data_IF_844103819898
#
_entry.id   IF_844103819898
#
_cell.length_a   1.000
_cell.length_b   1.000
_cell.length_c   1.000
_cell.angle_alpha   90.00
_cell.angle_beta   90.00
_cell.angle_gamma   90.00
#
_symmetry.space_group_name_H-M   'P 1'
#
loop_
_entity.id
_entity.type
_entity.pdbx_description
1 polymer ?
#
# COMPACT_ATOMS: atom_id res chain seq x y z
N UNK A 1 -8.54 -6.71 -8.66
CA UNK A 1 -9.61 -5.96 -9.61
C UNK A 1 -10.07 -5.61 -11.09
N UNK A 2 -11.14 -5.32 -11.23
CA UNK A 2 -11.88 -5.41 -12.82
C UNK A 2 -11.53 -4.10 -13.24
N UNK A 3 -12.15 -3.90 -14.78
CA UNK A 3 -11.64 -2.41 -14.74
C UNK A 3 -12.28 -0.89 -13.84
N UNK A 4 -13.25 -1.40 -13.21
CA UNK A 4 -13.81 -0.69 -12.00
C UNK A 4 -12.71 -0.75 -10.52
N UNK A 5 -12.59 0.72 -10.60
CA UNK A 5 -11.66 0.56 -9.10
C UNK A 5 -12.74 -0.04 -7.92
N UNK A 6 -11.77 -0.39 -7.49
CA UNK A 6 -11.58 -2.00 -5.97
C UNK A 6 -10.98 -1.50 -5.41
N UNK A 7 -11.69 -1.67 -3.52
CA UNK A 7 -11.14 -1.76 -2.60
C UNK A 7 -11.13 -2.35 -1.60
N UNK A 8 -9.89 -2.24 -0.53
CA UNK A 8 -9.52 -3.58 -0.08
C UNK A 8 -8.96 -2.98 1.37
N UNK A 9 -9.11 -3.13 2.76
CA UNK A 9 -8.80 -2.86 4.13
C UNK A 9 -8.00 -3.82 4.88
N UNK A 10 -7.04 -3.87 5.57
CA UNK A 10 -6.52 -5.04 6.57
C UNK A 10 -7.62 -5.14 7.56
N UNK A 11 -7.33 -6.30 8.17
CA UNK A 11 -7.34 -5.76 9.89
C UNK A 11 -6.23 -4.83 10.24
N UNK A 12 -6.46 -4.68 11.09
CA UNK A 12 -5.01 -3.55 11.87
C UNK A 12 -3.77 -5.31 12.75
N UNK A 13 -2.48 -4.59 11.73
CA UNK A 13 -1.61 -5.11 11.55
C UNK A 13 -0.49 -4.25 12.77
N UNK A 14 0.31 -5.50 13.55
CA UNK A 14 1.01 -4.73 14.58
C UNK A 14 2.44 -5.47 13.60
N UNK A 15 3.07 -4.08 12.77
CA UNK A 15 4.31 -4.55 11.80
C UNK A 15 5.61 -4.48 12.86
N UNK A 16 6.73 -4.54 11.97
CA UNK A 16 7.88 -4.46 12.30
C UNK A 16 8.23 -3.83 10.89
N UNK A 17 9.02 -3.17 10.54
CA UNK A 17 9.91 -2.96 9.32
C UNK A 17 9.75 -1.16 9.03
N UNK A 18 10.47 -0.51 8.09
CA UNK A 18 10.17 0.60 7.52
C UNK A 18 9.92 0.64 6.25
N UNK A 19 8.80 -0.73 5.54
CA UNK A 19 8.71 -0.19 3.84
C UNK A 19 7.71 -1.36 3.64
N UNK A 20 6.79 -1.36 3.37
CA UNK A 20 5.72 -1.79 2.27
C UNK A 20 6.49 -2.58 1.09
N UNK A 21 5.88 -4.12 0.79
CA UNK A 21 6.76 -4.53 0.03
C UNK A 21 5.34 -5.17 -0.92
N UNK A 22 5.30 -5.23 -1.94
CA UNK A 22 4.38 -6.15 -2.73
C UNK A 22 4.63 -7.29 -3.60
N UNK A 23 4.09 -7.91 -3.99
CA UNK A 23 4.25 -8.95 -5.16
C UNK A 23 2.73 -8.72 -6.05
N UNK A 24 3.02 -7.84 -7.31
CA UNK A 24 1.86 -7.34 -7.72
C UNK A 24 1.95 -7.44 -9.18
N UNK A 25 1.09 -7.42 -10.26
CA UNK A 25 0.90 -7.17 -11.07
C UNK A 25 -0.41 -6.34 -11.72
N UNK A 26 -0.05 -5.29 -12.79
CA UNK A 26 -0.84 -4.46 -13.37
C UNK A 26 -1.31 -4.43 -14.90
N UNK A 27 -2.38 -3.91 -15.51
CA UNK A 27 -2.15 -3.54 -17.05
C UNK A 27 -1.06 -2.07 -17.25
N UNK A 28 -1.45 -1.88 -18.49
CA UNK A 28 -0.56 -0.43 -18.09
C UNK A 28 -1.59 0.57 -18.23
N UNK A 29 -2.88 0.34 -17.86
CA UNK A 29 -4.11 1.16 -17.63
C UNK A 29 -3.92 0.71 -16.23
N UNK A 30 -3.73 -0.02 -15.73
CA UNK A 30 -3.94 -0.06 -14.29
C UNK A 30 -3.58 0.50 -13.50
N UNK A 31 -3.54 0.52 -11.91
CA UNK A 31 -3.05 1.15 -10.51
C UNK A 31 -2.83 0.38 -9.87
N UNK A 32 -2.23 0.56 -8.25
CA UNK A 32 -2.45 0.29 -7.69
C UNK A 32 -1.86 1.57 -6.66
N UNK A 33 -2.68 2.31 -5.75
CA UNK A 33 -2.33 3.01 -4.40
C UNK A 33 -2.84 2.31 -3.29
N UNK A 34 -2.14 2.67 -2.38
CA UNK A 34 -1.83 2.48 -1.10
C UNK A 34 -1.95 3.37 -0.39
N UNK A 35 -2.70 3.65 1.08
CA UNK A 35 -2.84 4.78 2.04
C UNK A 35 -2.43 3.67 3.56
N UNK A 36 -1.75 4.29 4.46
CA UNK A 36 -1.67 3.73 5.91
C UNK A 36 -2.71 4.45 6.67
N UNK A 37 -3.80 3.70 7.53
CA UNK A 37 -4.90 4.09 8.37
C UNK A 37 -4.50 3.80 9.51
N UNK A 38 -4.37 4.66 10.60
CA UNK A 38 -4.46 4.43 11.88
C UNK A 38 -5.08 3.09 12.73
N UNK A 39 -5.35 2.64 13.90
CA UNK A 39 -5.96 1.54 14.42
C UNK A 39 -7.75 1.89 14.14
N UNK A 40 -8.24 2.94 14.23
CA UNK A 40 -9.58 3.72 14.03
C UNK A 40 -10.01 3.51 12.24
N UNK A 41 -8.75 3.55 11.54
CA UNK A 41 -9.17 3.75 10.03
C UNK A 41 -8.80 4.96 9.66
N UNK A 42 -8.03 6.26 10.30
CA UNK A 42 -8.17 7.54 9.83
C UNK A 42 -6.93 7.71 9.22
N UNK A 43 -6.76 8.33 8.16
CA UNK A 43 -5.33 7.85 7.33
C UNK A 43 -4.62 8.72 8.16
N UNK A 44 -3.56 8.18 7.97
CA UNK A 44 -2.20 8.39 9.11
C UNK A 44 -1.36 9.84 8.20
N UNK A 45 -1.09 11.09 8.32
CA UNK A 45 -0.45 12.20 7.50
C UNK A 45 1.05 11.88 6.95
N UNK A 46 0.72 12.11 5.50
CA UNK A 46 1.94 11.85 4.94
C UNK A 46 2.23 10.33 4.38
N UNK A 47 1.15 9.83 4.85
CA UNK A 47 1.00 8.58 3.82
C UNK A 47 -0.60 8.19 3.50
N UNK A 48 -1.06 9.30 3.00
CA UNK A 48 -2.63 9.18 2.45
C UNK A 48 -2.26 8.72 1.23
N UNK A 49 -3.62 8.61 0.83
CA UNK A 49 -4.04 8.10 -0.43
C UNK A 49 -3.75 9.23 -2.04
N UNK A 50 -3.34 10.46 -1.39
CA UNK A 50 -3.23 11.06 -2.47
C UNK A 50 -1.39 11.79 -2.10
N UNK A 51 -1.19 11.16 -1.46
CA UNK A 51 0.52 10.83 -1.03
C UNK A 51 1.21 9.87 -1.74
N UNK A 52 0.47 8.70 -2.07
CA UNK A 52 1.07 7.75 -2.63
C UNK A 52 1.17 7.83 -4.28
N UNK A 53 2.47 7.55 -4.44
CA UNK A 53 3.25 7.77 -5.69
C UNK A 53 2.16 6.68 -7.02
N UNK A 54 1.51 5.99 -6.54
CA UNK A 54 1.13 4.73 -7.34
C UNK A 54 1.88 3.46 -7.80
N UNK A 55 1.24 2.51 -7.96
CA UNK A 55 2.56 1.38 -8.43
C UNK A 55 1.69 0.30 -10.06
N UNK A 56 2.41 0.64 -11.21
CA UNK A 56 1.98 -0.14 -12.52
C UNK A 56 3.07 -0.67 -12.55
N UNK A 57 2.82 -2.28 -13.12
CA UNK A 57 3.72 -3.04 -13.82
C UNK A 57 3.19 -4.82 -13.51
N UNK A 58 4.49 -5.14 -13.49
CA UNK A 58 4.66 -6.43 -12.99
C UNK A 58 5.63 -6.98 -12.13
N UNK A 59 5.71 -7.29 -10.85
CA UNK A 59 6.72 -6.58 -9.65
C UNK A 59 6.43 -7.88 -8.85
N UNK A 60 7.76 -8.33 -8.53
CA UNK A 60 7.37 -9.74 -7.62
C UNK A 60 8.18 -9.14 -6.45
N UNK A 61 8.77 -7.70 -6.00
CA UNK A 61 9.16 -7.09 -5.31
C UNK A 61 9.28 -5.18 -5.65
N UNK A 62 7.90 -4.79 -5.33
CA UNK A 62 7.58 -3.63 -5.52
C UNK A 62 7.79 -3.17 -4.29
N UNK A 63 8.00 -1.64 -3.98
CA UNK A 63 7.96 -0.74 -3.02
C UNK A 63 6.76 0.24 -3.28
N UNK A 64 5.60 0.53 -1.55
CA UNK A 64 4.87 1.57 -1.90
C UNK A 64 5.90 2.81 -1.78
N UNK A 65 5.91 3.82 -2.51
CA UNK A 65 6.24 5.30 -1.89
C UNK A 65 5.12 6.47 -1.78
N UNK A 66 5.46 7.12 -0.76
CA UNK A 66 4.59 8.64 -0.73
C UNK A 66 5.40 9.59 -0.66
N UNK A 67 5.41 10.69 -1.86
CA UNK A 67 5.70 11.62 -2.23
C UNK A 67 7.70 11.35 -2.34
N UNK A 68 7.45 9.89 -3.20
CA UNK A 68 9.33 9.79 -3.28
C UNK A 68 9.25 8.47 -1.92
N UNK A 69 9.45 8.67 -1.18
CA UNK A 69 9.93 8.11 0.13
C UNK A 69 8.99 6.70 0.39
N UNK A 70 9.83 5.87 0.59
CA UNK A 70 9.28 4.71 1.22
C UNK A 70 9.19 4.39 2.58
N UNK A 71 10.39 4.87 3.58
CA UNK A 71 10.14 5.06 4.75
C UNK A 71 8.66 5.20 5.64
N UNK A 72 8.61 4.18 6.21
CA UNK A 72 7.58 3.50 7.62
C UNK A 72 8.04 3.90 8.76
N UNK A 73 9.38 3.68 9.09
CA UNK A 73 9.85 3.83 10.46
C UNK A 73 9.03 5.19 11.48
N UNK A 74 7.98 5.67 11.09
CA UNK A 74 7.65 6.93 12.02
C UNK A 74 6.00 5.90 12.63
N UNK A 75 5.87 5.16 12.04
CA UNK A 75 4.71 4.29 12.56
C UNK A 75 4.56 2.78 12.60
N UNK A 76 6.32 2.36 12.69
CA UNK A 76 6.48 1.03 12.62
C UNK A 76 6.33 0.70 14.37
N UNK A 77 5.62 -0.68 14.70
CA UNK A 77 5.93 -0.78 15.67
C UNK A 77 4.05 -0.88 16.83
N UNK A 78 2.90 0.09 15.39
CA UNK A 78 1.98 0.59 16.41
C UNK A 78 0.77 -0.15 15.46
N UNK A 79 -0.45 -0.68 15.77
CA UNK A 79 -1.22 -0.74 15.29
C UNK A 79 -2.25 -0.34 14.11
N UNK A 80 -1.52 -1.10 12.84
CA UNK A 80 -2.06 0.27 11.56
C UNK A 80 -3.03 -0.59 10.59
N UNK A 81 -3.86 0.36 9.77
CA UNK A 81 -4.37 -0.98 8.55
C UNK A 81 -3.51 -0.28 7.18
N UNK A 82 -3.67 -1.60 6.20
CA UNK A 82 -3.29 -1.20 4.92
C UNK A 82 -4.51 -0.71 4.08
N UNK A 83 -4.89 0.20 3.23
CA UNK A 83 -6.08 0.30 2.53
C UNK A 83 -5.01 0.70 1.14
N UNK A 84 -5.76 -0.86 0.38
CA UNK A 84 -5.38 -0.60 -0.97
C UNK A 84 -6.94 0.11 -2.22
N UNK A 85 -6.22 0.78 -3.22
CA UNK A 85 -7.45 1.62 -3.78
C UNK A 85 -6.95 0.99 -5.42
N UNK A 86 -7.24 0.10 -5.74
CA UNK A 86 -6.56 -0.74 -7.50
C UNK A 86 -7.83 -0.43 -8.38
N UNK A 87 -7.30 -0.69 -9.50
CA UNK A 87 -7.90 -1.08 -10.80
C UNK A 87 -7.21 -1.61 -12.04
N UNK A 88 -8.09 -2.77 -12.71
CA UNK A 88 -6.99 -3.88 -13.38
C UNK A 88 -5.64 -4.22 -12.76
N UNK A 89 -5.96 -4.36 -12.10
CA UNK A 89 -4.38 -5.19 -11.58
C UNK A 89 -4.72 -5.94 -10.12
N UNK A 90 -3.87 -6.68 -10.10
CA UNK A 90 -3.94 -8.60 -8.91
C UNK A 90 -2.46 -8.06 -7.64
N UNK A 91 -2.75 -8.30 -6.55
CA UNK A 91 -2.35 -8.32 -5.03
C UNK A 91 -1.83 -9.75 -4.79
N UNK A 92 -0.87 -10.21 -5.17
CA UNK A 92 -0.66 -11.46 -4.62
C UNK A 92 0.03 -11.83 -3.08
N UNK A 93 0.99 -10.96 -2.91
CA UNK A 93 1.25 -11.02 -1.53
C UNK A 93 1.74 -9.21 -1.01
N UNK A 94 1.70 -9.35 0.52
CA UNK A 94 2.20 -8.28 0.63
C UNK A 94 3.56 -8.83 2.13
N UNK A 95 3.93 -7.89 2.35
CA UNK A 95 5.33 -7.88 3.23
C UNK A 95 5.80 -5.91 3.84
N UNK A 96 6.04 -6.40 5.10
CA UNK A 96 6.89 -5.55 5.43
C UNK A 96 8.20 -5.90 6.04
N UNK A 97 9.42 -5.00 5.38
CA UNK A 97 10.65 -5.02 5.34
C UNK A 97 11.19 -4.46 6.57
N UNK A 98 12.70 -4.73 6.41
CA UNK A 98 13.70 -3.82 7.24
C UNK A 98 14.53 -2.99 6.64
#
# INVERSE_FOLDING_TARGET
>A
AGYDEGQMITKALDFTGNKLELNYSTSAAGRIKVEMLDESGTPIEGYGIDDCDGLIGDEISGYVSWNGSTDLSKISGQPTRVRFVMNDADIYSLRFEN
#
